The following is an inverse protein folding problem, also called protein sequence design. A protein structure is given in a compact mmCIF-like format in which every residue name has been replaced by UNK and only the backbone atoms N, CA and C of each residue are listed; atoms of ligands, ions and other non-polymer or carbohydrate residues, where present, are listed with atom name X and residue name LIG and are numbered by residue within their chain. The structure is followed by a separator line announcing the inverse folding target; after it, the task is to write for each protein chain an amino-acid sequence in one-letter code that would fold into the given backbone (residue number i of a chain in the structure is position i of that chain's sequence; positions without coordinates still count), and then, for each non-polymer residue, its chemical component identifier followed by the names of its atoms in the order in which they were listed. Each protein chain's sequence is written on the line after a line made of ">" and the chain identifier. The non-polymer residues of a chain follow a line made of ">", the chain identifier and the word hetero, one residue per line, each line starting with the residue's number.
data_IF_028547192078
#
_entry.id   IF_028547192078
#
_cell.length_a   1.000
_cell.length_b   1.000
_cell.length_c   1.000
_cell.angle_alpha   90.00
_cell.angle_beta   90.00
_cell.angle_gamma   90.00
#
_symmetry.space_group_name_H-M   'P 1'
#
loop_
_entity.id
_entity.type
_entity.pdbx_description
1 polymer ?
#
# COMPACT_ATOMS: atom_id res chain seq x y z
N UNK A 1 1.20 7.05 -18.08
CA UNK A 1 0.54 6.24 -17.33
C UNK A 1 1.16 4.85 -18.09
N UNK A 2 0.77 4.78 -19.32
CA UNK A 2 1.04 3.75 -20.36
C UNK A 2 3.36 3.38 -20.13
N UNK A 3 4.06 4.81 -19.75
CA UNK A 3 5.07 4.41 -19.92
C UNK A 3 6.00 3.22 -18.78
N UNK A 4 4.80 3.25 -17.65
CA UNK A 4 5.11 2.26 -16.15
C UNK A 4 4.64 0.81 -16.53
N UNK A 5 4.37 0.52 -17.44
CA UNK A 5 4.03 -0.82 -18.07
C UNK A 5 5.37 -1.82 -18.03
N UNK A 6 5.29 -2.79 -17.87
CA UNK A 6 6.28 -3.67 -17.74
C UNK A 6 7.47 -3.25 -17.44
N UNK A 7 7.68 -2.37 -16.09
CA UNK A 7 8.88 -1.86 -15.39
C UNK A 7 8.69 -2.14 -14.36
N UNK A 8 9.96 -1.92 -13.68
CA UNK A 8 10.06 -1.88 -12.34
C UNK A 8 10.19 -0.31 -11.32
N UNK A 9 8.61 -0.15 -11.39
CA UNK A 9 9.02 1.97 -11.35
C UNK A 9 9.21 1.66 -9.51
N UNK A 10 9.77 2.20 -8.61
CA UNK A 10 9.50 2.81 -7.41
C UNK A 10 9.62 4.20 -7.66
N UNK A 11 8.35 4.65 -6.60
CA UNK A 11 7.64 5.60 -6.08
C UNK A 11 8.10 6.35 -4.91
N UNK A 12 8.79 7.13 -5.09
CA UNK A 12 9.41 8.04 -3.54
C UNK A 12 8.91 9.26 -3.59
N UNK A 13 9.40 9.74 -2.42
CA UNK A 13 8.53 11.34 -1.63
C UNK A 13 7.62 11.34 -0.11
N UNK A 14 7.93 12.24 0.18
CA UNK A 14 7.70 12.71 1.77
C UNK A 14 6.18 11.92 2.39
N UNK A 15 5.64 12.17 3.63
CA UNK A 15 4.46 11.55 3.84
C UNK A 15 3.84 13.07 3.39
N UNK A 16 2.10 12.76 2.51
CA UNK A 16 1.19 13.17 2.12
C UNK A 16 1.53 13.82 0.83
N UNK A 17 2.94 13.31 0.53
CA UNK A 17 3.19 13.64 -1.15
C UNK A 17 2.39 13.29 -2.72
N UNK A 18 1.27 12.52 -2.38
CA UNK A 18 0.13 12.54 -3.19
C UNK A 18 0.77 10.72 -3.74
N UNK A 19 1.65 10.20 -3.56
CA UNK A 19 2.01 8.66 -3.52
C UNK A 19 1.11 8.06 -3.64
N UNK A 20 -0.16 7.77 -2.81
CA UNK A 20 -1.26 7.02 -2.24
C UNK A 20 -1.71 7.46 -3.30
N UNK A 21 -2.27 9.02 -4.11
CA UNK A 21 -3.15 9.19 -4.95
C UNK A 21 -2.82 8.98 -6.11
N UNK A 22 -1.51 8.81 -6.18
CA UNK A 22 -1.16 8.34 -8.00
C UNK A 22 -1.37 6.75 -7.91
N UNK A 23 -1.15 5.56 -6.93
CA UNK A 23 -1.63 4.35 -7.27
C UNK A 23 -3.16 4.62 -7.54
N UNK A 24 -3.61 5.25 -7.09
CA UNK A 24 -5.19 5.19 -6.94
C UNK A 24 -5.56 5.19 -8.41
N UNK A 25 -5.14 6.03 -9.36
CA UNK A 25 -5.23 6.94 -10.51
C UNK A 25 -4.28 6.02 -11.63
N UNK A 26 -3.29 5.75 -10.97
CA UNK A 26 -2.64 4.63 -12.16
C UNK A 26 -3.52 2.97 -12.01
N UNK A 27 -4.33 2.69 -11.18
CA UNK A 27 -4.90 1.40 -10.75
C UNK A 27 -5.81 1.66 -11.89
N UNK A 28 -6.94 2.63 -11.48
CA UNK A 28 -7.92 3.26 -12.91
C UNK A 28 -7.79 2.77 -13.94
N UNK A 29 -6.32 3.49 -14.62
CA UNK A 29 -5.95 3.33 -15.68
C UNK A 29 -5.76 1.78 -15.95
N UNK A 30 -5.00 0.76 -15.05
CA UNK A 30 -4.80 -0.37 -15.88
C UNK A 30 -6.18 -1.28 -15.65
N UNK A 31 -7.13 -0.40 -15.18
CA UNK A 31 -8.70 -1.45 -14.93
C UNK A 31 -9.38 -1.04 -16.32
N UNK A 32 -9.25 0.51 -16.38
CA UNK A 32 -9.79 1.09 -17.82
C UNK A 32 -9.44 0.77 -18.97
N UNK A 33 -7.84 0.54 -18.76
CA UNK A 33 -7.16 -0.77 -20.00
C UNK A 33 -7.19 -2.33 -19.80
N UNK A 34 -8.21 -2.85 -19.57
CA UNK A 34 -8.56 -4.16 -19.49
C UNK A 34 -7.34 -5.16 -18.90
N UNK A 35 -6.50 -4.27 -17.62
CA UNK A 35 -5.29 -5.20 -17.63
C UNK A 35 -5.68 -5.90 -16.06
N UNK A 36 -7.24 -5.57 -15.58
CA UNK A 36 -7.69 -5.88 -14.37
C UNK A 36 -7.02 -7.48 -13.46
N UNK A 37 -7.02 -7.90 -14.27
CA UNK A 37 -6.68 -9.82 -14.16
C UNK A 37 -5.35 -10.33 -14.23
N UNK A 38 -4.23 -9.39 -14.92
CA UNK A 38 -2.83 -9.25 -14.54
C UNK A 38 -2.43 -8.33 -13.73
N UNK A 39 -3.26 -7.41 -12.99
CA UNK A 39 -2.48 -6.69 -11.81
C UNK A 39 -2.96 -7.29 -10.40
N UNK A 40 -2.07 -7.28 -9.70
CA UNK A 40 -2.04 -8.16 -7.98
C UNK A 40 -1.14 -6.76 -7.37
N UNK A 41 -2.27 -6.50 -6.51
CA UNK A 41 -1.60 -5.48 -5.27
C UNK A 41 -1.81 -6.03 -4.00
N UNK A 42 0.08 -6.12 -3.56
CA UNK A 42 0.24 -6.57 -2.18
C UNK A 42 0.06 -4.75 -1.22
N UNK A 43 -0.93 -4.52 -0.38
CA UNK A 43 -1.03 -3.84 0.19
C UNK A 43 -0.55 -4.12 1.68
N UNK A 44 0.93 -3.85 1.94
CA UNK A 44 1.24 -3.68 3.48
C UNK A 44 1.41 -2.39 4.10
N UNK A 45 0.66 -1.29 3.56
CA UNK A 45 0.39 -0.06 4.61
C UNK A 45 -0.07 -0.94 5.46
N UNK A 46 0.06 -0.06 7.19
CA UNK A 46 -0.47 0.33 8.02
C UNK A 46 -1.90 0.51 8.04
N UNK A 47 -2.77 0.83 9.04
CA UNK A 47 -3.89 1.37 9.40
C UNK A 47 -3.48 2.46 9.27
N UNK A 48 -4.52 3.92 9.06
CA UNK A 48 -3.79 5.19 9.57
C UNK A 48 -3.90 5.64 10.96
N UNK A 49 -2.32 5.82 10.96
CA UNK A 49 -2.42 6.62 12.49
C UNK A 49 -1.52 7.57 12.69
N UNK A 50 -2.45 8.97 13.25
CA UNK A 50 -2.10 9.86 13.39
C UNK A 50 -1.85 11.09 12.08
N UNK A 51 -2.76 10.53 11.06
CA UNK A 51 -2.84 10.92 9.57
C UNK A 51 -1.22 10.31 8.15
N UNK A 52 -1.12 9.77 9.59
CA UNK A 52 0.34 8.64 8.62
C UNK A 52 -0.29 6.83 8.22
N UNK A 53 -0.04 6.67 6.75
CA UNK A 53 -0.21 5.54 6.72
C UNK A 53 -1.62 5.53 5.92
N UNK A 54 -2.30 4.14 6.32
CA UNK A 54 -4.04 3.91 4.75
C UNK A 54 -3.32 3.56 4.21
N UNK A 55 -4.51 2.26 3.95
CA UNK A 55 -4.46 1.08 3.39
C UNK A 55 -4.85 1.97 2.07
N UNK A 56 -4.65 1.19 0.49
CA UNK A 56 -5.09 1.90 -0.54
C UNK A 56 -6.64 1.28 -0.88
N UNK A 57 -7.26 0.82 0.10
CA UNK A 57 -8.87 0.54 0.09
C UNK A 57 -9.45 1.52 0.53
N UNK A 58 -8.75 2.12 1.83
CA UNK A 58 -9.33 3.58 2.14
C UNK A 58 -9.44 5.02 1.49
N UNK A 59 -8.83 4.38 0.32
CA UNK A 59 -8.82 5.75 -0.91
C UNK A 59 -9.40 5.49 -2.03
N UNK A 60 -9.51 3.87 -2.60
CA UNK A 60 -10.36 3.63 -3.68
C UNK A 60 -10.40 2.63 -3.62
N UNK A 61 -12.43 2.27 -4.07
CA UNK A 61 -12.89 0.63 -4.49
C UNK A 61 -12.21 0.02 -6.06
N UNK A 62 -11.49 0.58 -6.25
CA UNK A 62 -10.89 0.02 -7.61
C UNK A 62 -10.22 -1.33 -7.25
N UNK A 63 -9.77 -1.84 -6.25
CA UNK A 63 -9.07 -2.83 -5.94
C UNK A 63 -10.10 -4.01 -5.65
N UNK A 64 -11.54 -3.62 -5.40
CA UNK A 64 -12.41 -4.83 -5.45
C UNK A 64 -12.16 -5.21 -6.96
N UNK A 65 -11.75 -4.46 -8.07
CA UNK A 65 -11.95 -5.46 -9.27
C UNK A 65 -10.62 -6.01 -9.68
N UNK A 66 -9.27 -6.02 -9.09
CA UNK A 66 -8.14 -6.68 -9.00
C UNK A 66 -8.00 -7.60 -8.32
N UNK A 67 -6.82 -8.71 -7.85
CA UNK A 67 -6.67 -9.54 -7.18
C UNK A 67 -5.81 -8.24 -5.97
N UNK A 68 -6.08 -8.18 -4.96
CA UNK A 68 -5.92 -7.75 -3.56
C UNK A 68 -5.75 -8.68 -2.18
N UNK A 69 -4.03 -8.55 -2.50
CA UNK A 69 -3.92 -9.33 -0.96
C UNK A 69 -3.24 -8.08 -0.09
N UNK A 70 -3.62 -8.54 1.27
CA UNK A 70 -3.63 -8.15 2.44
C UNK A 70 -3.81 -8.87 3.69
N UNK A 71 -2.85 -8.48 4.57
CA UNK A 71 -3.11 -9.01 5.75
C UNK A 71 -3.93 -8.67 6.49
N UNK A 72 -4.73 -8.84 7.25
CA UNK A 72 -5.85 -7.98 8.31
C UNK A 72 -5.21 -7.39 9.31
N UNK A 73 -3.90 -7.41 9.68
CA UNK A 73 -3.13 -6.67 10.67
C UNK A 73 -1.66 -6.62 9.97
N UNK A 74 -1.59 -5.22 10.08
CA UNK A 74 -0.17 -4.46 9.87
C UNK A 74 0.08 -3.67 10.76
N UNK A 75 1.17 -3.69 11.73
CA UNK A 75 1.48 -2.85 12.79
C UNK A 75 2.37 -1.78 11.43
N UNK A 76 2.39 -0.54 12.92
CA UNK A 76 3.37 0.43 12.63
C UNK A 76 4.44 0.47 13.17
N UNK A 77 5.84 -0.26 13.05
CA UNK A 77 6.29 0.07 14.50
C UNK A 77 7.09 1.32 14.62
N UNK A 78 7.07 1.89 13.47
CA UNK A 78 7.94 2.92 13.63
C UNK A 78 7.22 4.52 13.95
N UNK A 79 5.83 4.15 14.16
CA UNK A 79 4.73 5.17 14.98
C UNK A 79 4.28 4.81 16.08
N UNK A 80 3.88 3.11 16.56
CA UNK A 80 3.44 3.18 17.19
C UNK A 80 4.61 2.56 18.88
N UNK A 81 5.64 2.29 18.15
CA UNK A 81 6.91 1.84 19.14
C UNK A 81 7.16 2.84 19.79
N UNK A 82 7.22 2.37 21.24
CA UNK A 82 7.99 3.58 22.04
C UNK A 82 9.43 3.30 22.71
N UNK A 83 10.06 2.02 22.14
CA UNK A 83 11.14 2.01 22.42
C UNK A 83 11.90 0.89 21.06
N UNK A 84 13.35 0.38 21.14
CA UNK A 84 13.94 -0.67 20.19
C UNK A 84 12.99 -1.55 20.13
N UNK A 85 12.83 -2.49 21.48
CA UNK A 85 12.62 -3.06 21.50
C UNK A 85 10.67 -3.58 21.26
N UNK A 86 10.43 -2.50 21.47
CA UNK A 86 8.49 -2.67 20.61
C UNK A 86 9.13 -2.44 19.05
N UNK A 87 9.82 -1.31 18.65
CA UNK A 87 9.86 -1.57 17.17
C UNK A 87 10.31 -3.10 16.60
N UNK A 88 10.98 -3.65 17.26
CA UNK A 88 11.57 -5.01 16.76
C UNK A 88 10.86 -5.54 16.82
N UNK A 89 9.72 -6.31 17.63
CA UNK A 89 8.59 -7.10 17.83
C UNK A 89 7.56 -6.73 17.07
N UNK A 90 7.20 -5.69 16.77
CA UNK A 90 5.92 -5.59 15.48
C UNK A 90 6.75 -6.09 14.30
N UNK A 91 8.00 -5.00 13.86
CA UNK A 91 8.48 -5.85 12.76
C UNK A 91 8.27 -7.49 12.23
N UNK A 92 8.71 -7.79 14.09
CA UNK A 92 8.57 -9.50 13.50
C UNK A 92 6.96 -9.94 13.38
N UNK A 93 6.12 -9.23 14.21
CA UNK A 93 4.99 -9.72 14.26
C UNK A 93 4.30 -9.55 12.61
N UNK A 94 4.80 -8.37 11.97
CA UNK A 94 4.50 -8.36 10.89
C UNK A 94 5.20 -9.38 9.87
N UNK A 95 5.84 -10.19 9.61
CA UNK A 95 6.66 -11.28 9.20
C UNK A 95 5.89 -12.34 9.29
N UNK A 96 5.55 -12.82 10.66
CA UNK A 96 4.80 -13.93 10.85
C UNK A 96 2.87 -14.05 10.35
N UNK A 97 2.45 -13.28 10.40
CA UNK A 97 1.17 -12.31 10.12
C UNK A 97 1.14 -12.69 8.85
#
# INVERSE_FOLDING_TARGET
>A
MKEFLGKKTLLVGDVGSGKTSFLAEFLKYLIENNYSDDVTVIDIAPARIQGIGGAIRDYTDYVSRIRYLRSERIWAPRLIGKNREEVLRYAEENRTN
#
